data_IF_192409088558
#
_entry.id   IF_192409088558
#
_cell.length_a   1.000
_cell.length_b   1.000
_cell.length_c   1.000
_cell.angle_alpha   90.00
_cell.angle_beta   90.00
_cell.angle_gamma   90.00
#
_symmetry.space_group_name_H-M   'P 1'
#
loop_
_entity.id
_entity.type
_entity.pdbx_description
1 polymer ?
#
# COMPACT_ATOMS: atom_id res chain seq x y z
N UNK A 1 4.82 -28.19 23.83
CA UNK A 1 4.60 -26.61 23.35
C UNK A 1 3.29 -27.14 22.20
N UNK A 2 2.68 -26.62 21.61
CA UNK A 2 1.56 -26.35 20.62
C UNK A 2 2.13 -26.22 19.54
N UNK A 3 2.41 -26.98 18.78
CA UNK A 3 2.45 -27.01 17.13
C UNK A 3 1.56 -26.52 16.14
N UNK A 4 1.59 -25.27 16.12
CA UNK A 4 0.00 -25.44 15.07
C UNK A 4 0.24 -26.04 13.36
N UNK A 5 -0.52 -26.18 12.59
CA UNK A 5 -0.37 -26.41 11.40
C UNK A 5 -0.26 -25.30 10.88
N UNK A 6 -0.93 -24.28 10.65
CA UNK A 6 -0.32 -23.16 10.37
C UNK A 6 -0.46 -22.12 11.23
N UNK A 7 0.39 -20.68 10.85
CA UNK A 7 -0.09 -19.50 12.13
C UNK A 7 -0.89 -18.89 10.93
N UNK A 8 -2.30 -18.00 11.21
CA UNK A 8 -2.54 -16.78 10.66
C UNK A 8 -2.01 -15.48 11.03
N UNK A 9 -1.22 -14.99 9.84
CA UNK A 9 -0.46 -13.84 10.57
C UNK A 9 -1.62 -12.82 10.07
N UNK A 10 -1.87 -12.23 11.24
CA UNK A 10 -2.32 -10.58 11.22
C UNK A 10 -1.89 -9.87 11.73
N UNK A 11 -0.62 -9.71 11.79
CA UNK A 11 0.28 -8.35 12.22
C UNK A 11 0.54 -7.48 11.22
N UNK A 12 0.29 -5.76 11.48
CA UNK A 12 0.60 -4.74 10.45
C UNK A 12 1.40 -4.19 10.98
N UNK A 13 2.56 -3.87 9.99
CA UNK A 13 3.78 -2.81 10.17
C UNK A 13 4.97 -3.70 10.25
N UNK A 14 5.71 -3.49 11.59
CA UNK A 14 7.38 -4.56 11.83
C UNK A 14 6.79 -4.79 12.76
N UNK A 15 7.11 -6.45 13.59
CA UNK A 15 7.55 -6.90 12.55
C UNK A 15 6.84 -7.53 11.56
N UNK A 16 5.35 -7.61 11.53
CA UNK A 16 4.49 -8.59 10.88
C UNK A 16 4.64 -8.16 9.25
N UNK A 17 5.21 -7.25 8.92
CA UNK A 17 4.53 -7.56 7.30
C UNK A 17 6.58 -6.87 7.24
N UNK A 18 7.27 -7.19 7.38
CA UNK A 18 8.95 -6.59 6.94
C UNK A 18 9.64 -8.09 6.98
N UNK A 19 8.98 -9.27 6.71
CA UNK A 19 9.28 -10.74 6.50
C UNK A 19 10.33 -11.09 8.22
N UNK A 20 10.08 -10.09 8.71
CA UNK A 20 10.72 -10.58 10.92
C UNK A 20 10.23 -11.97 10.89
N UNK A 21 9.03 -11.81 11.11
CA UNK A 21 7.89 -12.90 11.67
C UNK A 21 7.72 -14.13 10.68
N UNK A 22 7.58 -14.13 9.44
CA UNK A 22 7.87 -14.89 8.13
C UNK A 22 9.14 -15.74 8.25
N UNK A 23 10.01 -15.05 8.52
CA UNK A 23 11.46 -16.00 8.70
C UNK A 23 11.81 -16.63 9.65
N UNK A 24 11.38 -15.86 11.23
CA UNK A 24 11.22 -16.88 12.17
C UNK A 24 10.05 -18.10 11.91
N UNK A 25 9.70 -18.18 11.71
CA UNK A 25 8.25 -19.05 11.21
C UNK A 25 9.11 -20.11 10.22
N UNK A 26 9.53 -19.84 8.87
CA UNK A 26 10.22 -20.15 7.88
C UNK A 26 11.76 -21.16 8.75
N UNK A 27 12.02 -20.95 10.20
CA UNK A 27 13.32 -21.49 10.58
C UNK A 27 12.61 -22.07 11.23
N UNK A 28 11.31 -22.29 12.01
CA UNK A 28 10.84 -23.28 12.62
C UNK A 28 9.89 -23.83 11.73
N UNK A 29 9.77 -24.35 11.02
CA UNK A 29 9.10 -25.31 9.90
C UNK A 29 7.56 -25.13 9.82
N UNK A 30 7.19 -23.87 10.50
CA UNK A 30 5.57 -23.98 10.27
C UNK A 30 5.10 -23.01 8.94
N UNK A 31 4.30 -23.59 8.81
CA UNK A 31 3.56 -22.75 7.36
C UNK A 31 2.84 -21.52 8.27
N UNK A 32 2.80 -20.39 7.13
CA UNK A 32 1.61 -19.43 7.83
C UNK A 32 1.33 -18.59 6.54
N UNK A 33 0.08 -18.07 7.02
CA UNK A 33 -0.95 -17.12 5.84
C UNK A 33 0.08 -15.79 4.83
N UNK A 34 -0.66 -15.84 3.94
CA UNK A 34 0.15 -14.64 2.90
C UNK A 34 1.54 -14.59 2.63
N UNK A 35 1.55 -13.72 2.24
CA UNK A 35 3.14 -13.73 1.52
C UNK A 35 4.52 -13.93 2.31
N UNK A 36 5.61 -14.74 1.63
CA UNK A 36 6.63 -15.18 2.50
C UNK A 36 7.89 -14.07 2.58
N UNK A 37 9.09 -14.28 3.66
CA UNK A 37 9.82 -13.13 3.71
C UNK A 37 10.39 -12.40 2.82
N UNK A 38 11.00 -13.04 1.73
CA UNK A 38 11.64 -12.01 0.64
C UNK A 38 10.77 -11.42 0.38
N UNK A 39 9.14 -11.91 -0.11
CA UNK A 39 8.45 -11.02 -0.38
C UNK A 39 7.90 -9.46 0.02
N UNK A 40 7.52 -9.74 1.42
CA UNK A 40 7.39 -8.97 2.71
C UNK A 40 8.03 -7.94 2.66
N UNK A 41 10.02 -8.33 2.84
CA UNK A 41 11.18 -7.30 2.59
C UNK A 41 10.97 -6.36 1.40
N UNK A 42 10.35 -7.11 0.40
CA UNK A 42 10.73 -6.18 -1.03
C UNK A 42 9.56 -5.30 -1.29
N UNK A 43 8.14 -5.64 -0.67
CA UNK A 43 6.99 -4.44 -0.31
C UNK A 43 6.57 -3.96 0.89
N UNK A 44 7.29 -4.16 1.36
CA UNK A 44 6.96 -2.70 2.61
C UNK A 44 8.60 -1.69 2.07
N UNK A 45 9.52 -2.02 1.37
CA UNK A 45 10.23 -1.24 0.96
C UNK A 45 9.71 -0.57 -0.33
N UNK A 46 9.24 0.56 -0.35
CA UNK A 46 8.94 1.39 -1.59
C UNK A 46 9.49 1.45 -2.87
N UNK A 47 10.97 1.53 -2.44
CA UNK A 47 12.20 1.49 -3.61
C UNK A 47 12.29 -0.10 -4.30
N UNK A 48 12.54 -0.76 -3.32
CA UNK A 48 12.39 -2.12 -4.01
C UNK A 48 10.87 -2.57 -4.67
N UNK A 49 10.12 -2.10 -4.24
CA UNK A 49 9.13 -2.43 -4.92
C UNK A 49 8.77 -1.96 -5.96
N UNK A 50 9.45 -0.79 -6.28
CA UNK A 50 9.94 -0.15 -7.92
C UNK A 50 10.75 -0.54 -8.56
N UNK A 51 11.92 -1.18 -7.92
CA UNK A 51 13.06 -1.80 -9.00
C UNK A 51 12.62 -2.71 -9.32
N UNK A 52 11.31 -3.63 -8.79
CA UNK A 52 11.00 -4.80 -8.86
C UNK A 52 9.70 -4.43 -10.28
N UNK A 53 9.01 -3.56 -10.27
CA UNK A 53 7.56 -3.17 -10.52
C UNK A 53 7.43 -2.47 -11.74
N UNK A 54 8.48 -1.16 -11.75
CA UNK A 54 8.44 -0.18 -12.87
C UNK A 54 9.37 -1.00 -14.32
N UNK A 55 10.75 -1.62 -14.21
CA UNK A 55 10.59 -2.79 -14.97
C UNK A 55 9.75 -3.52 -15.76
N UNK A 56 8.89 -4.07 -15.19
CA UNK A 56 7.69 -4.73 -15.19
C UNK A 56 6.57 -4.06 -16.70
N UNK A 57 6.57 -2.65 -16.29
CA UNK A 57 6.27 -1.99 -16.87
C UNK A 57 4.36 -1.77 -16.03
N UNK A 58 5.20 -1.59 -14.70
CA UNK A 58 3.74 -0.78 -13.62
C UNK A 58 3.74 0.41 -13.70
N UNK A 59 2.89 1.02 -13.90
CA UNK A 59 2.91 2.68 -13.75
C UNK A 59 2.97 2.83 -12.01
N UNK A 60 3.78 3.68 -11.53
CA UNK A 60 4.47 4.15 -10.09
C UNK A 60 4.80 5.41 -10.33
N UNK A 61 4.77 6.60 -9.66
CA UNK A 61 5.49 7.94 -9.15
C UNK A 61 6.82 7.68 -9.46
N UNK A 62 7.50 8.29 -9.83
CA UNK A 62 9.22 8.66 -10.45
C UNK A 62 9.35 9.19 -9.39
N UNK A 63 10.03 8.69 -8.45
CA UNK A 63 10.83 8.98 -6.38
C UNK A 63 12.03 9.41 -7.25
N UNK A 64 12.41 9.51 -6.16
CA UNK A 64 14.10 10.04 -5.40
C UNK A 64 14.05 10.29 -4.02
N UNK A 65 15.29 9.11 -3.36
CA UNK A 65 15.88 9.08 -2.06
C UNK A 65 16.28 10.29 -2.08
N UNK A 66 15.76 10.81 -0.76
CA UNK A 66 16.37 12.27 0.14
C UNK A 66 16.86 12.21 1.37
N UNK A 67 17.75 12.36 1.70
CA UNK A 67 18.41 13.16 3.01
C UNK A 67 17.74 13.99 4.17
N UNK A 68 17.64 14.46 5.38
CA UNK A 68 17.22 15.10 5.76
C UNK A 68 17.74 16.65 5.77
N UNK A 69 18.86 16.60 5.39
CA UNK A 69 19.83 18.04 5.28
C UNK A 69 19.85 18.69 4.07
N UNK A 70 19.56 17.39 3.14
CA UNK A 70 19.12 17.90 1.51
C UNK A 70 18.19 18.61 1.38
N UNK A 71 16.80 18.16 2.32
CA UNK A 71 15.25 18.88 1.78
C UNK A 71 15.95 20.48 2.52
N UNK A 72 16.46 20.67 3.74
CA UNK A 72 17.14 21.74 4.02
C UNK A 72 17.91 22.70 3.32
N UNK A 73 18.43 22.52 2.12
CA UNK A 73 18.86 23.03 1.60
C UNK A 73 18.54 23.52 0.10
N UNK A 74 17.11 22.59 -0.49
CA UNK A 74 16.59 22.75 -1.58
C UNK A 74 15.30 21.51 -1.41
N UNK A 75 14.49 22.28 -2.40
CA UNK A 75 13.13 20.99 -2.71
C UNK A 75 13.50 19.65 -3.75
N UNK A 76 13.61 18.82 -3.01
CA UNK A 76 13.58 17.67 -4.43
C UNK A 76 13.06 17.45 -5.46
N UNK A 77 11.77 18.28 -5.77
CA UNK A 77 10.99 18.16 -6.56
C UNK A 77 10.23 19.30 -6.80
N UNK A 78 9.46 20.21 -8.11
CA UNK A 78 8.63 20.56 -8.14
C UNK A 78 7.63 20.55 -7.00
N UNK A 79 7.12 21.74 -6.71
CA UNK A 79 5.94 21.06 -5.50
C UNK A 79 4.63 21.38 -6.51
N UNK A 80 3.38 20.73 -6.05
CA UNK A 80 3.24 19.91 -5.04
C UNK A 80 4.33 18.39 -5.01
N UNK A 81 4.85 18.04 -4.00
CA UNK A 81 5.83 16.75 -3.76
C UNK A 81 4.87 15.89 -2.35
N UNK A 82 5.37 14.59 -2.13
CA UNK A 82 4.82 13.78 -1.40
C UNK A 82 6.38 13.57 -0.97
N UNK A 83 6.70 13.74 0.55
CA UNK A 83 8.07 13.27 1.36
C UNK A 83 7.03 12.02 2.19
N UNK A 84 7.55 10.84 2.02
CA UNK A 84 7.71 9.44 3.07
C UNK A 84 8.66 8.33 2.96
N UNK A 85 8.48 8.04 4.17
CA UNK A 85 9.40 7.08 5.13
C UNK A 85 9.69 5.45 3.77
N UNK A 86 10.51 5.20 3.41
CA UNK A 86 10.94 4.16 2.59
C UNK A 86 10.06 3.07 2.92
N UNK A 87 10.00 2.55 4.11
CA UNK A 87 9.58 0.68 4.69
C UNK A 87 9.06 1.30 5.68
N UNK A 88 7.92 2.69 5.50
CA UNK A 88 6.73 2.31 6.84
C UNK A 88 5.51 2.12 6.09
N UNK A 89 4.71 1.30 6.46
CA UNK A 89 2.87 1.09 6.09
C UNK A 89 1.99 2.41 6.58
N UNK A 90 1.03 2.26 6.12
CA UNK A 90 -0.31 2.85 6.89
C UNK A 90 -0.22 4.14 6.82
N UNK A 91 0.49 5.02 6.10
CA UNK A 91 0.74 6.32 6.24
C UNK A 91 1.30 7.35 7.06
N UNK A 92 1.63 5.94 7.63
CA UNK A 92 2.89 6.66 8.43
C UNK A 92 3.75 7.97 7.98
N UNK A 93 4.39 9.20 8.70
CA UNK A 93 5.20 9.87 8.47
C UNK A 93 5.29 10.29 6.81
N UNK A 94 4.19 10.33 6.55
CA UNK A 94 3.40 11.14 5.02
C UNK A 94 3.26 12.73 5.09
N UNK A 95 4.11 13.43 4.51
CA UNK A 95 4.20 14.75 4.50
C UNK A 95 3.95 15.08 2.77
N UNK A 96 2.69 15.88 2.35
CA UNK A 96 2.88 16.98 1.36
C UNK A 96 2.86 18.09 1.26
N UNK A 97 4.05 18.31 0.49
CA UNK A 97 4.95 19.80 0.27
C UNK A 97 4.40 20.29 -0.78
N UNK A 98 3.28 21.24 -0.42
CA UNK A 98 2.54 21.69 -1.63
C UNK A 98 3.13 23.83 -1.35
N UNK A 99 2.54 24.41 -2.04
CA UNK A 99 3.60 26.22 -2.04
C UNK A 99 3.19 26.80 -0.66
N UNK A 100 1.84 26.09 -0.05
CA UNK A 100 1.29 26.85 0.91
C UNK A 100 1.53 26.05 1.93
N UNK A 101 2.17 25.31 2.45
CA UNK A 101 2.63 24.49 3.46
C UNK A 101 3.21 25.19 4.24
N UNK A 102 3.05 25.03 5.68
CA UNK A 102 4.13 25.76 6.36
C UNK A 102 5.45 25.45 6.92
N UNK A 103 5.81 24.66 5.75
CA UNK A 103 7.29 23.88 6.22
C UNK A 103 8.31 24.49 5.85
N UNK A 104 7.97 26.13 5.16
CA UNK A 104 9.16 27.03 3.85
C UNK A 104 9.49 26.54 2.77
N UNK A 105 10.29 27.11 1.91
CA UNK A 105 10.76 26.86 0.55
C UNK A 105 12.36 27.40 0.51
N UNK A 106 13.12 26.70 0.66
CA UNK A 106 13.16 24.89 0.81
C UNK A 106 12.78 24.88 2.50
N UNK A 107 12.59 23.38 2.88
CA UNK A 107 11.98 22.80 4.35
C UNK A 107 13.11 23.84 5.33
N UNK A 108 12.26 24.49 6.30
CA UNK A 108 12.88 25.01 6.92
C UNK A 108 13.19 23.71 8.34
N UNK A 109 14.42 24.09 8.88
CA UNK A 109 15.05 23.08 10.03
C UNK A 109 13.87 23.09 11.10
N UNK A 110 13.18 23.94 11.69
CA UNK A 110 12.86 23.47 12.82
C UNK A 110 11.14 23.57 12.56
N UNK A 111 10.69 23.30 11.09
CA UNK A 111 9.50 22.65 10.82
C UNK A 111 9.29 21.49 10.86
N UNK A 112 8.12 21.04 11.54
CA UNK A 112 7.88 19.30 12.19
C UNK A 112 7.76 18.77 11.12
N UNK A 113 7.90 17.37 10.90
CA UNK A 113 7.56 16.63 9.75
C UNK A 113 8.62 15.38 9.71
N UNK A 114 8.44 14.26 8.69
CA UNK A 114 8.66 12.72 8.58
C UNK A 114 10.81 13.26 9.04
N UNK A 115 11.23 14.03 8.36
CA UNK A 115 12.39 14.77 8.72
C UNK A 115 12.87 14.63 9.85
N UNK A 116 12.76 14.71 10.85
CA UNK A 116 12.77 14.99 12.20
C UNK A 116 12.75 13.12 12.34
N UNK A 117 12.49 12.18 12.13
CA UNK A 117 12.12 10.91 12.77
C UNK A 117 12.60 10.14 11.94
N UNK A 118 12.56 10.14 10.51
CA UNK A 118 13.72 9.95 9.70
C UNK A 118 14.57 9.91 8.92
N UNK A 119 15.68 9.42 9.10
CA UNK A 119 16.88 10.21 7.97
C UNK A 119 17.06 10.15 6.81
N UNK A 120 16.22 9.21 5.98
CA UNK A 120 15.89 8.97 4.57
C UNK A 120 14.47 8.94 4.07
N UNK A 121 14.21 9.60 2.95
CA UNK A 121 12.83 9.90 2.56
C UNK A 121 12.95 9.35 1.13
N UNK A 122 11.53 9.25 0.89
CA UNK A 122 11.22 8.65 -0.43
C UNK A 122 10.75 10.16 -0.91
N UNK A 123 10.91 10.68 -1.75
CA UNK A 123 10.08 11.99 -2.55
C UNK A 123 9.66 11.86 -3.65
N UNK A 124 8.28 11.76 -3.73
CA UNK A 124 7.39 12.05 -5.09
C UNK A 124 6.55 12.90 -5.85
N UNK A 125 6.56 13.29 -6.77
CA UNK A 125 5.36 13.99 -7.53
C UNK A 125 4.02 14.01 -6.64
N UNK A 126 3.38 14.33 -5.97
CA UNK A 126 1.77 14.37 -5.47
C UNK A 126 0.67 14.04 -7.05
N UNK A 127 0.55 12.74 -7.01
CA UNK A 127 -0.66 12.92 -7.70
C UNK A 127 -1.74 13.21 -7.63
N UNK A 128 -2.38 14.15 -8.11
CA UNK A 128 -3.97 14.98 -7.71
C UNK A 128 -4.98 14.11 -8.39
N UNK A 129 -6.12 13.87 -7.97
CA UNK A 129 -7.52 13.04 -8.49
C UNK A 129 -7.62 12.18 -7.01
N UNK A 130 -7.99 10.71 -7.46
CA UNK A 130 -8.33 9.81 -6.40
C UNK A 130 -7.87 8.55 -6.19
N UNK A 131 -8.06 8.30 -5.23
CA UNK A 131 -7.61 7.33 -4.09
C UNK A 131 -8.12 5.71 -4.35
N UNK A 132 -8.10 4.69 -5.37
CA UNK A 132 -8.50 4.06 -5.43
C UNK A 132 -7.79 2.56 -4.74
N UNK A 133 -8.66 1.35 -4.64
CA UNK A 133 -7.50 -0.25 -3.89
C UNK A 133 -8.32 -0.97 -5.12
N UNK A 134 -7.23 -2.49 -4.89
CA UNK A 134 -7.50 -3.70 -5.32
C UNK A 134 -7.07 -4.21 -4.90
N UNK A 135 -8.55 -5.45 -4.43
CA UNK A 135 -7.51 -6.38 -3.66
C UNK A 135 -7.82 -7.86 -4.32
N UNK A 136 -6.57 -8.58 -4.15
CA UNK A 136 -6.35 -10.12 -4.70
C UNK A 136 -6.13 -10.95 -3.73
N UNK A 137 -7.10 -12.13 -4.40
CA UNK A 137 -7.23 -13.37 -3.53
C UNK A 137 -7.37 -14.46 -4.62
N UNK A 138 -6.34 -15.16 -4.08
CA UNK A 138 -6.30 -16.98 -4.68
C UNK A 138 -5.88 -16.31 -6.09
N UNK A 139 -4.91 -15.81 -6.38
CA UNK A 139 -4.52 -15.26 -7.83
C UNK A 139 -5.57 -14.49 -8.81
N UNK A 140 -6.79 -14.09 -8.15
CA UNK A 140 -7.55 -13.23 -8.43
C UNK A 140 -7.88 -11.90 -8.21
N UNK A 141 -7.83 -10.70 -8.68
CA UNK A 141 -8.22 -9.48 -8.56
C UNK A 141 -10.00 -9.80 -8.30
N UNK A 142 -9.91 -8.87 -7.13
CA UNK A 142 -11.88 -8.57 -6.99
C UNK A 142 -12.29 -7.97 -7.43
N UNK A 143 -12.47 -6.63 -7.02
CA UNK A 143 -13.18 -5.32 -7.86
C UNK A 143 -12.11 -3.97 -7.02
N UNK A 144 -12.09 -2.82 -7.83
CA UNK A 144 -11.79 -1.32 -7.60
C UNK A 144 -12.35 -0.89 -6.26
N UNK A 145 -12.41 -0.91 -5.18
CA UNK A 145 -12.88 0.47 -4.30
C UNK A 145 -12.23 1.61 -4.30
N UNK A 146 -13.37 2.54 -4.33
CA UNK A 146 -12.43 3.90 -3.75
C UNK A 146 -12.66 4.62 -2.50
N UNK A 147 -11.82 5.47 -2.09
CA UNK A 147 -11.43 6.08 -1.03
C UNK A 147 -11.50 7.35 -0.81
N UNK A 148 -13.02 8.08 -0.20
CA UNK A 148 -12.91 9.35 -0.28
C UNK A 148 -13.08 9.71 1.14
N UNK A 149 -11.55 10.51 1.45
CA UNK A 149 -11.56 10.78 2.89
C UNK A 149 -12.59 12.12 3.17
N UNK A 150 -13.44 12.78 4.19
CA UNK A 150 -14.35 13.39 4.62
C UNK A 150 -13.41 14.74 4.86
N UNK A 151 -12.35 14.94 4.84
CA UNK A 151 -11.80 16.03 5.29
C UNK A 151 -10.06 15.25 4.67
N UNK A 152 -9.49 16.60 4.36
CA UNK A 152 -8.10 16.16 3.26
C UNK A 152 -7.70 15.00 3.02
N UNK A 153 -6.43 14.34 3.45
CA UNK A 153 -5.51 13.36 2.90
C UNK A 153 -5.79 12.06 3.41
N UNK A 154 -6.20 11.17 2.64
CA UNK A 154 -6.18 9.62 3.43
C UNK A 154 -4.83 9.26 4.40
N UNK A 155 -4.95 9.43 5.53
CA UNK A 155 -3.97 9.43 6.62
C UNK A 155 -4.10 8.54 7.28
N UNK A 156 -3.02 7.98 8.48
CA UNK A 156 -3.73 7.08 9.79
C UNK A 156 -4.90 7.52 10.09
N UNK A 157 -5.44 8.31 10.59
CA UNK A 157 -6.77 8.70 11.65
C UNK A 157 -7.94 8.41 10.49
N UNK A 158 -7.44 8.64 9.37
CA UNK A 158 -8.60 8.44 8.22
C UNK A 158 -8.78 7.08 7.55
N UNK A 159 -7.44 5.87 7.97
CA UNK A 159 -7.71 4.93 7.63
C UNK A 159 -8.39 4.31 9.20
N UNK A 160 -8.65 4.47 10.11
CA UNK A 160 -8.78 3.58 11.19
C UNK A 160 -9.66 3.97 12.18
N UNK A 161 -10.00 4.89 11.56
CA UNK A 161 -11.17 6.09 12.44
C UNK A 161 -12.38 5.69 11.73
N UNK A 162 -13.62 5.09 12.39
CA UNK A 162 -14.85 4.70 11.34
C UNK A 162 -15.68 6.10 10.90
N UNK A 163 -16.21 6.02 9.57
CA UNK A 163 -16.91 6.98 9.34
C UNK A 163 -16.03 8.37 8.95
N UNK A 164 -14.63 8.64 9.19
CA UNK A 164 -13.85 9.52 8.80
C UNK A 164 -13.61 9.17 7.06
N UNK A 165 -13.81 8.30 6.45
CA UNK A 165 -13.69 7.52 5.34
C UNK A 165 -14.30 6.71 4.50
N UNK A 166 -15.14 7.22 3.01
CA UNK A 166 -15.98 6.70 2.87
C UNK A 166 -15.85 5.48 1.93
N UNK A 167 -16.13 4.48 1.46
CA UNK A 167 -15.76 3.39 0.68
C UNK A 167 -16.94 3.41 -0.38
N UNK A 168 -16.54 2.69 -1.60
CA UNK A 168 -17.56 3.34 -2.53
C UNK A 168 -17.09 1.99 -3.47
N UNK A 169 -17.37 0.49 -3.26
CA UNK A 169 -16.95 -0.47 -3.71
C UNK A 169 -18.25 -1.17 -4.39
N UNK A 170 -18.22 -1.61 -5.58
CA UNK A 170 -17.25 -1.40 -6.57
C UNK A 170 -17.18 0.48 -6.98
N UNK A 171 -15.95 0.52 -7.20
CA UNK A 171 -15.71 2.45 -7.40
C UNK A 171 -16.72 2.71 -8.82
N UNK A 172 -17.08 3.83 -8.35
CA UNK A 172 -17.81 4.04 -9.86
C UNK A 172 -16.56 5.31 -10.63
N UNK A 173 -16.27 4.27 -11.80
CA UNK A 173 -15.10 4.60 -12.46
C UNK A 173 -15.53 3.96 -13.89
N UNK A 174 -14.78 4.49 -15.00
CA UNK A 174 -15.17 3.97 -16.83
C UNK A 174 -14.44 2.25 -16.04
N UNK A 175 -15.19 1.23 -16.94
CA UNK A 175 -14.94 -0.35 -17.10
C UNK A 175 -13.64 -0.32 -17.68
N UNK A 176 -12.92 0.05 -18.47
CA UNK A 176 -11.79 0.31 -19.11
C UNK A 176 -10.47 0.75 -17.96
N UNK A 177 -11.01 1.53 -17.45
CA UNK A 177 -9.94 2.08 -15.84
C UNK A 177 -9.91 0.80 -14.92
N UNK A 178 -11.32 0.67 -14.73
CA UNK A 178 -11.39 -0.46 -13.61
C UNK A 178 -10.65 -1.65 -14.29
N UNK A 179 -11.08 -2.28 -15.16
CA UNK A 179 -9.95 -3.57 -15.84
C UNK A 179 -8.98 -3.13 -15.57
N UNK A 180 -8.02 -2.01 -16.01
CA UNK A 180 -7.00 -1.57 -16.11
C UNK A 180 -6.08 -1.74 -14.72
N UNK A 181 -6.80 -1.56 -13.94
CA UNK A 181 -6.49 -0.82 -12.48
C UNK A 181 -6.31 -2.75 -11.71
N UNK A 182 -7.42 -3.66 -11.89
CA UNK A 182 -7.24 -5.02 -11.77
C UNK A 182 -6.40 -5.72 -12.59
N UNK A 183 -5.84 -5.45 -13.55
CA UNK A 183 -4.85 -6.35 -14.14
C UNK A 183 -3.57 -5.46 -13.66
N UNK A 184 -3.18 -4.37 -12.95
CA UNK A 184 -1.91 -3.56 -12.48
C UNK A 184 -1.83 -4.54 -11.39
N UNK A 185 -2.88 -4.57 -10.56
CA UNK A 185 -2.79 -5.09 -9.42
C UNK A 185 -2.87 -6.33 -9.21
N UNK A 186 -3.05 -7.25 -10.18
CA UNK A 186 -3.00 -8.87 -10.33
C UNK A 186 -1.56 -9.18 -10.87
N UNK A 187 -1.13 -8.39 -11.50
CA UNK A 187 0.08 -8.14 -12.25
C UNK A 187 1.36 -8.26 -10.87
N UNK A 188 1.33 -7.01 -10.37
CA UNK A 188 1.78 -6.38 -9.11
C UNK A 188 1.98 -7.72 -8.11
N UNK A 189 0.44 -8.20 -7.82
CA UNK A 189 1.07 -9.50 -6.61
C UNK A 189 1.57 -10.55 -7.37
N UNK A 190 1.64 -11.07 -8.88
CA UNK A 190 2.84 -12.05 -9.19
C UNK A 190 3.65 -11.55 -9.52
N UNK A 191 4.26 -10.70 -9.93
CA UNK A 191 5.68 -9.64 -9.96
C UNK A 191 6.42 -9.72 -8.53
N UNK A 192 6.04 -9.46 -7.37
CA UNK A 192 6.28 -9.60 -5.88
C UNK A 192 6.41 -10.73 -5.49
N UNK A 193 5.57 -11.87 -6.32
CA UNK A 193 5.34 -13.08 -5.46
C UNK A 193 4.44 -13.11 -4.32
N UNK A 194 3.46 -12.68 -4.43
CA UNK A 194 2.69 -12.35 -3.22
C UNK A 194 1.98 -13.80 -3.45
N UNK A 195 1.27 -14.44 -1.95
CA UNK A 195 1.00 -15.40 -1.46
C UNK A 195 -0.52 -14.69 -0.94
N UNK A 196 -1.92 -15.72 -0.74
CA UNK A 196 -2.89 -15.32 0.09
C UNK A 196 -3.48 -14.34 -0.27
N UNK A 197 -3.52 -13.26 0.45
CA UNK A 197 -4.27 -12.13 0.07
C UNK A 197 -3.52 -10.97 0.03
N UNK A 198 -3.30 -10.11 -1.24
CA UNK A 198 -2.90 -8.63 -1.34
C UNK A 198 -3.84 -7.57 -1.38
N UNK A 199 -3.63 -6.24 -1.52
CA UNK A 199 -4.05 -4.97 -1.34
C UNK A 199 -2.94 -4.18 -2.66
N UNK A 200 -3.37 -3.72 -3.52
CA UNK A 200 -2.40 -2.68 -4.28
C UNK A 200 -3.44 -1.32 -3.90
N UNK A 201 -2.56 0.02 -3.71
CA UNK A 201 -2.74 1.34 -3.47
C UNK A 201 -2.95 2.05 -4.82
N UNK A 202 -3.89 2.95 -5.52
CA UNK A 202 -3.53 3.29 -6.15
C UNK A 202 -3.85 5.04 -6.13
N UNK A 203 -3.24 5.78 -6.63
CA UNK A 203 -3.53 7.41 -7.30
C UNK A 203 -3.84 7.12 -8.40
N UNK A 204 -5.31 7.87 -8.78
CA UNK A 204 -5.75 8.50 -9.96
C UNK A 204 -6.08 9.42 -10.30
N UNK A 205 -5.03 9.95 -11.35
CA UNK A 205 -5.50 11.53 -12.08
C UNK A 205 -6.31 11.07 -13.30
N UNK A 206 -7.47 11.96 -12.62
CA UNK A 206 -9.22 11.27 -13.86
C UNK A 206 -9.44 11.72 -15.41
N UNK A 207 -8.30 13.04 -15.25
CA UNK A 207 -8.01 13.71 -16.55
C UNK A 207 -7.41 13.33 -17.58
N UNK A 208 -6.23 12.80 -16.78
CA UNK A 208 -5.32 11.61 -17.77
C UNK A 208 -5.80 10.23 -18.23
N UNK A 209 -6.70 10.06 -18.41
CA UNK A 209 -7.05 8.54 -17.80
C UNK A 209 -6.35 7.34 -17.56
N UNK A 210 -6.00 6.40 -18.70
CA UNK A 210 -5.41 5.23 -18.20
C UNK A 210 -3.92 5.86 -17.85
N UNK A 211 -3.24 7.19 -18.20
CA UNK A 211 -1.66 7.37 -18.39
C UNK A 211 -1.76 7.99 -16.87
N UNK A 212 -3.12 8.40 -16.21
CA UNK A 212 -2.76 9.19 -15.24
C UNK A 212 -3.16 7.99 -14.05
N UNK A 213 -3.30 6.88 -13.67
CA UNK A 213 -2.92 5.46 -12.84
C UNK A 213 -1.47 5.33 -12.27
N UNK A 214 -1.09 5.63 -11.20
CA UNK A 214 -0.09 4.94 -10.66
C UNK A 214 0.11 4.22 -8.89
N UNK A 215 0.15 3.03 -9.24
CA UNK A 215 0.77 2.03 -7.82
C UNK A 215 1.43 2.88 -7.15
N UNK A 216 0.82 2.86 -5.62
CA UNK A 216 1.63 3.77 -4.65
C UNK A 216 2.17 2.58 -3.59
N UNK A 217 1.71 1.49 -3.57
CA UNK A 217 2.42 0.22 -2.91
C UNK A 217 1.58 -1.08 -2.86
N UNK A 218 2.17 -1.91 -2.73
CA UNK A 218 1.05 -3.16 -2.38
C UNK A 218 1.61 -4.06 -1.06
N UNK A 219 -0.03 -4.04 -0.69
CA UNK A 219 0.41 -4.59 0.91
C UNK A 219 0.13 -6.16 0.81
N UNK A 220 1.18 -6.77 2.07
CA UNK A 220 1.18 -8.37 1.96
C UNK A 220 0.36 -8.42 2.98
N UNK A 221 -0.06 -7.81 4.03
CA UNK A 221 -0.71 -8.26 4.86
C UNK A 221 -2.06 -6.92 5.49
N UNK A 222 -3.09 -7.34 4.70
CA UNK A 222 -4.15 -6.71 4.31
C UNK A 222 -4.63 -6.70 5.41
N UNK A 223 -5.35 -5.61 6.03
CA UNK A 223 -6.15 -5.81 7.61
C UNK A 223 -7.35 -7.10 7.04
N UNK A 224 -7.94 -7.24 8.34
CA UNK A 224 -9.04 -8.71 8.09
C UNK A 224 -9.97 -8.01 8.92
N UNK A 225 -10.06 -6.92 9.61
CA UNK A 225 -10.99 -6.60 10.11
C UNK A 225 -12.67 -6.38 9.39
N UNK A 226 -13.76 -6.18 9.90
CA UNK A 226 -15.31 -6.33 9.36
C UNK A 226 -14.92 -4.82 8.37
N UNK A 227 -14.58 -4.01 8.69
CA UNK A 227 -13.94 -2.52 8.20
C UNK A 227 -12.90 -2.51 7.65
N UNK A 228 -12.16 -3.46 7.08
CA UNK A 228 -11.01 -3.57 5.88
C UNK A 228 -11.38 -3.78 4.72
N UNK A 229 -10.98 -3.71 3.34
CA UNK A 229 -10.92 -3.39 2.03
C UNK A 229 -10.82 -4.78 1.67
N UNK A 230 -10.08 -6.00 2.37
CA UNK A 230 -10.14 -7.04 1.27
C UNK A 230 -11.77 -7.84 2.28
N UNK A 231 -11.34 -7.79 3.41
CA UNK A 231 -13.17 -8.41 3.47
C UNK A 231 -14.54 -7.55 2.39
N UNK A 232 -14.69 -6.71 2.51
CA UNK A 232 -15.58 -5.89 1.63
C UNK A 232 -15.39 -6.01 0.65
N UNK A 233 -14.13 -5.90 -0.27
CA UNK A 233 -14.14 -6.02 -1.74
C UNK A 233 -14.40 -7.49 -2.12
N UNK A 234 -14.30 -8.54 -1.08
CA UNK A 234 -14.44 -10.35 -1.05
C UNK A 234 -16.27 -10.58 -1.09
N UNK A 235 -16.18 -9.38 0.05
CA UNK A 235 -17.96 -9.68 0.12
C UNK A 235 -19.02 -8.61 -1.53
N UNK A 236 -18.41 -8.23 -1.50
CA UNK A 236 -18.84 -7.42 -2.92
C UNK A 236 -18.99 -8.82 -4.15
N UNK A 237 -18.17 -9.49 -4.05
CA UNK A 237 -17.74 -10.09 -5.38
C UNK A 237 -18.33 -11.47 -5.02
N UNK A 238 -19.29 -11.79 -3.87
CA UNK A 238 -20.05 -13.16 -3.58
C UNK A 238 -18.83 -14.04 -2.38
N UNK A 239 -17.92 -13.77 -1.93
CA UNK A 239 -17.12 -14.19 -1.14
C UNK A 239 -17.74 -13.70 0.27
N UNK A 240 -17.93 -15.11 1.46
CA UNK A 240 -18.32 -14.42 2.12
C UNK A 240 -17.07 -14.39 3.55
N UNK A 241 -17.05 -13.78 4.99
CA UNK A 241 -15.50 -13.78 5.55
C UNK A 241 -15.41 -15.05 6.22
N UNK A 242 -15.88 -15.92 5.86
CA UNK A 242 -15.58 -17.76 6.70
C UNK A 242 -15.22 -17.80 4.83
N UNK A 243 -15.32 -17.91 4.20
CA UNK A 243 -15.02 -18.21 3.18
C UNK A 243 -13.69 -17.79 2.46
N UNK A 244 -13.35 -16.26 3.14
CA UNK A 244 -11.72 -15.31 2.68
C UNK A 244 -11.16 -16.39 3.63
N UNK A 245 -11.36 -16.28 5.07
CA UNK A 245 -10.38 -16.76 6.04
C UNK A 245 -10.12 -18.25 5.53
N UNK A 246 -10.81 -19.10 5.30
CA UNK A 246 -10.86 -20.63 4.65
C UNK A 246 -9.71 -20.65 3.39
N UNK A 247 -10.03 -19.89 2.38
CA UNK A 247 -9.22 -19.81 1.18
C UNK A 247 -8.05 -19.17 1.57
N UNK A 248 -7.48 -18.48 2.51
CA UNK A 248 -6.15 -17.95 2.68
C UNK A 248 -5.61 -19.00 3.86
N UNK A 249 -6.28 -19.69 4.50
CA UNK A 249 -5.55 -20.98 5.18
C UNK A 249 -5.71 -22.10 4.29
N UNK A 250 -6.18 -22.59 3.21
CA UNK A 250 -5.94 -23.62 2.08
C UNK A 250 -4.99 -23.32 1.38
N UNK A 251 -4.49 -22.24 1.26
CA UNK A 251 -3.14 -21.82 0.20
C UNK A 251 -2.03 -22.16 0.87
N UNK A 252 -1.86 -22.07 2.42
CA UNK A 252 -0.99 -21.50 3.21
C UNK A 252 -0.52 -23.24 3.62
N UNK A 253 -1.80 -24.11 3.77
CA UNK A 253 -1.47 -25.48 3.56
C UNK A 253 -1.15 -25.96 2.74
N UNK A 254 -1.40 -25.47 1.35
CA UNK A 254 -1.09 -26.43 -0.10
C UNK A 254 0.88 -26.20 -0.25
#
# INVERSE_FOLDING_TARGET
ALRPDVVFNALHGVPGEDGSVQGMLDLMGIKYTHSGMVTSVIAIDKELTKQRLVPAGIPMPKGTMVDSESLFAADPLPRPYVLKPVNEGSSVGVAIVTENSNYGNPIARDAKGPWQEFATLLAEPFIKGRELTVAVLGGKALCVTELKPKSGFYDFDAKYTDGLTEHICPAEIPDDIAQYMLDIALDAHRLLGCKGASRTDFRWDDELGKNGVFVLETNTQPGMTPLSLVPEQARHVGISYEQLVDMIVKEALA
#
